data_IF_874332223329
#
_entry.id   IF_874332223329
#
_cell.length_a   1.000
_cell.length_b   1.000
_cell.length_c   1.000
_cell.angle_alpha   90.00
_cell.angle_beta   90.00
_cell.angle_gamma   90.00
#
_symmetry.space_group_name_H-M   'P 1'
#
loop_
_entity.id
_entity.type
_entity.pdbx_description
1 polymer ?
#
# COMPACT_ATOMS: atom_id res chain seq x y z
N UNK A 1 -18.34 -4.79 -3.39
CA UNK A 1 -19.21 -5.21 -1.96
C UNK A 1 -19.38 -3.98 -1.25
N UNK A 2 -20.48 -3.74 -0.33
CA UNK A 2 -20.11 -2.95 0.84
C UNK A 2 -19.09 -3.08 1.95
N UNK A 3 -18.53 -2.13 2.29
CA UNK A 3 -17.53 -1.90 3.54
C UNK A 3 -18.11 -3.03 4.78
N UNK A 4 -16.36 -3.86 4.59
CA UNK A 4 -16.78 -5.19 5.97
C UNK A 4 -16.96 -4.04 7.02
N UNK A 5 -16.72 -3.09 7.16
CA UNK A 5 -16.66 -2.05 8.83
C UNK A 5 -18.49 -2.35 8.94
N UNK A 6 -18.66 -1.62 8.22
CA UNK A 6 -20.37 -1.59 8.18
C UNK A 6 -21.59 -3.27 8.23
N UNK A 7 -20.97 -4.26 7.60
CA UNK A 7 -21.40 -5.51 7.60
C UNK A 7 -20.82 -6.27 9.35
N UNK A 8 -19.96 -6.46 9.19
CA UNK A 8 -19.13 -6.55 10.85
C UNK A 8 -19.36 -5.65 12.15
N UNK A 9 -20.44 -4.37 11.92
CA UNK A 9 -20.47 -3.76 12.58
C UNK A 9 -19.26 -3.13 13.66
N UNK A 10 -18.28 -2.96 13.13
CA UNK A 10 -16.70 -3.15 13.58
C UNK A 10 -16.84 -1.45 14.19
N UNK A 11 -16.01 -0.89 15.05
CA UNK A 11 -15.94 0.45 15.28
C UNK A 11 -15.04 0.90 13.98
N UNK A 12 -13.76 0.19 14.43
CA UNK A 12 -12.62 0.36 13.37
C UNK A 12 -11.60 -0.50 12.74
N UNK A 13 -11.39 -0.59 11.43
CA UNK A 13 -10.79 -1.47 10.89
C UNK A 13 -9.64 -0.46 10.44
N UNK A 14 -8.20 -1.97 10.88
CA UNK A 14 -7.21 -1.64 10.25
C UNK A 14 -6.51 -2.41 9.05
N UNK A 15 -5.78 -1.69 7.86
CA UNK A 15 -6.10 -2.12 6.41
C UNK A 15 -4.51 -1.68 6.25
N UNK A 16 -4.20 -3.07 5.47
CA UNK A 16 -3.01 -3.37 5.21
C UNK A 16 -2.02 -4.00 6.35
N UNK A 17 -0.54 -4.04 6.71
CA UNK A 17 0.45 -4.03 7.38
C UNK A 17 0.11 -3.13 8.83
N UNK A 18 -0.65 -3.88 9.70
CA UNK A 18 -0.79 -2.82 10.71
C UNK A 18 -0.53 -3.19 12.31
N UNK A 19 0.89 -3.39 12.15
CA UNK A 19 1.81 -3.31 13.59
C UNK A 19 1.91 -2.19 14.56
N UNK A 20 2.08 -1.25 14.22
CA UNK A 20 2.02 -0.12 14.83
C UNK A 20 0.53 0.55 15.30
N UNK A 21 -0.31 0.13 14.21
CA UNK A 21 -1.41 0.34 14.52
C UNK A 21 -2.38 -0.27 15.65
N UNK A 22 -2.18 -1.99 15.12
CA UNK A 22 -2.84 -2.32 16.57
C UNK A 22 -2.21 -2.11 18.02
N UNK A 23 -0.88 -2.11 17.78
CA UNK A 23 -0.13 -1.60 18.96
C UNK A 23 -0.46 0.07 19.31
N UNK A 24 -0.89 0.99 19.06
CA UNK A 24 -0.96 2.01 19.47
C UNK A 24 -2.72 1.91 19.97
N UNK A 25 -3.31 1.38 19.23
CA UNK A 25 -4.86 1.20 19.30
C UNK A 25 -5.11 0.21 21.03
N UNK A 26 -4.30 -0.58 21.16
CA UNK A 26 -4.26 -1.07 22.10
C UNK A 26 -3.65 -0.55 23.49
N UNK A 27 -2.66 0.70 23.65
CA UNK A 27 -2.14 1.45 24.02
C UNK A 27 -3.50 2.56 24.44
N UNK A 28 -3.97 3.31 23.38
CA UNK A 28 -5.39 4.24 23.91
C UNK A 28 -6.65 3.70 24.50
N UNK A 29 -6.80 2.04 23.87
CA UNK A 29 -8.20 1.46 24.74
C UNK A 29 -7.48 1.03 25.98
N UNK A 30 -6.34 0.99 26.33
CA UNK A 30 -6.03 0.60 27.70
C UNK A 30 -5.62 1.74 28.36
N UNK A 31 -5.75 2.95 28.14
CA UNK A 31 -5.62 4.40 29.06
C UNK A 31 -6.98 4.82 28.88
N UNK A 32 -7.65 4.20 28.67
CA UNK A 32 -9.69 4.45 28.31
C UNK A 32 -9.93 5.69 27.60
N UNK A 33 -9.68 5.61 26.20
CA UNK A 33 -9.78 6.14 25.68
C UNK A 33 -10.74 5.43 24.59
N UNK A 34 -12.20 6.11 24.62
CA UNK A 34 -13.15 5.09 23.76
C UNK A 34 -12.84 4.78 22.31
N UNK A 35 -13.03 3.55 21.66
CA UNK A 35 -13.23 3.52 20.27
C UNK A 35 -13.52 4.28 18.96
N UNK A 36 -14.88 5.05 19.74
CA UNK A 36 -15.09 5.84 18.47
C UNK A 36 -14.26 7.07 18.64
N UNK A 37 -13.57 7.65 19.67
CA UNK A 37 -12.43 8.52 19.55
C UNK A 37 -10.89 8.27 18.94
N UNK A 38 -10.80 7.34 18.65
CA UNK A 38 -9.53 6.56 18.11
C UNK A 38 -10.02 6.66 16.33
N UNK A 39 -10.02 7.95 15.76
CA UNK A 39 -10.10 8.79 14.67
C UNK A 39 -8.64 8.91 13.46
N UNK A 40 -8.02 9.10 13.73
CA UNK A 40 -6.63 9.76 13.52
C UNK A 40 -5.50 8.92 13.17
N UNK A 41 -5.42 7.26 13.48
CA UNK A 41 -4.30 6.39 12.91
C UNK A 41 -4.47 6.11 11.54
N UNK A 42 -3.68 6.53 10.90
CA UNK A 42 -3.12 6.02 9.82
C UNK A 42 -3.23 4.54 9.42
N UNK A 43 -3.61 4.10 8.30
CA UNK A 43 -3.48 2.91 7.83
C UNK A 43 -5.22 2.32 8.66
N UNK A 44 -6.34 3.13 8.89
CA UNK A 44 -7.42 2.83 9.66
C UNK A 44 -8.52 3.31 8.76
N UNK A 45 -9.72 2.65 9.14
CA UNK A 45 -11.16 3.22 8.69
C UNK A 45 -12.13 2.60 9.61
N UNK A 46 -12.96 4.29 9.60
CA UNK A 46 -14.08 4.30 10.36
C UNK A 46 -15.16 4.42 9.89
N UNK A 47 -16.84 4.46 10.78
CA UNK A 47 -17.77 4.73 10.57
C UNK A 47 -17.64 6.29 11.01
N UNK A 48 -18.09 7.58 10.15
CA UNK A 48 -18.18 8.75 10.45
C UNK A 48 -19.35 9.41 9.85
N UNK A 49 -20.28 10.51 11.01
CA UNK A 49 -21.83 11.10 10.65
C UNK A 49 -21.34 12.52 9.83
N UNK A 50 -19.98 12.80 9.80
CA UNK A 50 -19.99 13.90 9.36
C UNK A 50 -18.52 14.28 9.27
N UNK A 51 -17.85 14.74 7.97
CA UNK A 51 -16.44 15.17 7.78
C UNK A 51 -16.02 16.56 9.04
N UNK A 52 -15.31 16.24 9.35
CA UNK A 52 -14.13 17.33 10.33
C UNK A 52 -14.63 19.09 9.52
N UNK A 53 -14.95 20.00 10.47
CA UNK A 53 -15.13 21.50 9.69
C UNK A 53 -13.80 21.93 9.81
N UNK A 54 -12.73 21.72 9.76
CA UNK A 54 -11.00 21.79 9.44
C UNK A 54 -10.84 21.28 8.38
N UNK A 55 -11.51 20.36 7.82
CA UNK A 55 -11.18 19.05 6.68
C UNK A 55 -11.86 20.11 5.58
N UNK A 56 -10.63 20.09 4.17
CA UNK A 56 -11.38 20.42 2.66
C UNK A 56 -11.80 19.25 2.29
N UNK A 57 -13.48 18.93 1.92
CA UNK A 57 -13.68 17.99 1.08
C UNK A 57 -13.82 18.15 -0.41
N UNK A 58 -12.99 17.44 -1.43
CA UNK A 58 -12.58 17.13 -2.79
C UNK A 58 -13.57 16.26 -3.53
N UNK A 59 -14.02 16.79 -4.70
CA UNK A 59 -14.76 15.75 -5.18
C UNK A 59 -13.29 14.79 -6.17
N UNK A 60 -13.97 13.30 -6.09
CA UNK A 60 -12.65 12.32 -6.66
C UNK A 60 -12.76 13.13 -8.53
N UNK A 61 -14.15 13.54 -9.20
CA UNK A 61 -13.89 13.82 -10.19
C UNK A 61 -12.50 14.81 -10.54
N UNK A 62 -12.10 15.47 -9.74
CA UNK A 62 -11.17 16.79 -9.81
C UNK A 62 -10.14 15.96 -9.45
N UNK A 63 -9.75 14.56 -9.14
CA UNK A 63 -8.19 14.14 -9.15
C UNK A 63 -8.41 12.85 -10.19
N UNK A 64 -9.12 12.45 -10.54
CA UNK A 64 -9.49 11.93 -11.92
C UNK A 64 -10.61 11.51 -12.43
N UNK A 65 -10.52 12.15 -13.92
CA UNK A 65 -11.76 12.05 -14.61
C UNK A 65 -12.94 10.48 -14.87
N UNK A 66 -14.18 9.93 -14.65
CA UNK A 66 -14.74 8.94 -14.94
C UNK A 66 -14.40 8.95 -16.23
N UNK A 67 -14.83 7.62 -16.36
CA UNK A 67 -14.37 6.81 -17.91
C UNK A 67 -12.99 7.66 -19.18
N UNK A 68 -11.94 8.12 -18.08
CA UNK A 68 -10.27 8.31 -18.77
C UNK A 68 -10.34 6.85 -18.97
N UNK A 69 -10.15 6.58 -20.20
CA UNK A 69 -9.18 5.56 -21.29
C UNK A 69 -7.26 6.14 -21.26
N UNK A 70 -6.63 5.46 -20.08
CA UNK A 70 -5.19 5.94 -20.93
C UNK A 70 -4.34 5.17 -21.95
N UNK A 71 -4.46 5.88 -23.03
CA UNK A 71 -3.88 5.04 -24.51
C UNK A 71 -2.82 3.55 -24.38
N UNK A 72 -3.18 1.94 -24.91
CA UNK A 72 -2.13 1.60 -24.32
C UNK A 72 -1.07 1.67 -24.77
N UNK A 73 0.10 2.03 -24.22
CA UNK A 73 1.43 1.74 -24.29
C UNK A 73 1.96 0.69 -24.98
N UNK A 74 2.20 0.33 -26.27
CA UNK A 74 2.88 -1.28 -26.61
C UNK A 74 4.62 -1.24 -25.87
N UNK A 75 4.29 -2.74 -25.09
CA UNK A 75 5.55 -2.65 -23.91
C UNK A 75 6.93 -2.95 -25.28
N UNK A 76 6.69 -3.24 -26.62
CA UNK A 76 7.71 -3.60 -26.88
C UNK A 76 8.12 -2.42 -28.32
N UNK A 77 7.86 -1.15 -28.51
CA UNK A 77 7.83 0.12 -28.85
C UNK A 77 9.08 0.47 -28.32
N UNK A 78 10.34 1.10 -29.03
CA UNK A 78 11.03 1.55 -28.88
C UNK A 78 11.17 2.63 -27.94
N UNK A 79 11.26 3.39 -26.33
CA UNK A 79 10.77 4.34 -26.82
C UNK A 79 11.41 5.62 -27.47
N UNK A 80 11.04 6.37 -27.90
CA UNK A 80 11.60 7.44 -28.55
C UNK A 80 12.07 8.32 -27.53
N UNK A 81 13.32 8.42 -27.55
CA UNK A 81 14.42 9.57 -26.57
C UNK A 81 14.17 10.20 -26.28
N UNK A 82 14.07 10.49 -25.05
CA UNK A 82 13.44 12.20 -24.24
C UNK A 82 13.83 13.13 -25.28
N UNK A 83 12.50 13.56 -25.29
CA UNK A 83 12.40 15.03 -26.70
C UNK A 83 12.90 16.09 -25.54
N UNK A 84 14.26 16.02 -25.87
CA UNK A 84 14.76 17.86 -25.40
C UNK A 84 13.74 18.79 -25.97
N UNK A 85 12.78 19.20 -24.78
CA UNK A 85 12.30 20.53 -25.59
C UNK A 85 12.83 21.87 -25.69
N UNK A 86 13.27 22.10 -26.97
CA UNK A 86 13.58 22.88 -27.07
C UNK A 86 12.64 24.13 -27.29
N UNK A 87 12.30 24.77 -26.30
CA UNK A 87 11.28 25.92 -26.23
C UNK A 87 11.92 27.09 -27.40
N UNK A 88 11.20 27.30 -28.44
CA UNK A 88 10.87 28.09 -29.35
C UNK A 88 9.25 28.44 -29.18
N UNK A 89 8.73 29.08 -27.95
CA UNK A 89 8.49 29.92 -27.74
C UNK A 89 8.00 31.57 -27.83
N UNK A 90 7.11 31.84 -28.97
CA UNK A 90 6.79 33.11 -28.79
C UNK A 90 6.18 33.77 -27.28
N UNK A 91 6.35 34.53 -26.88
CA UNK A 91 6.44 35.29 -25.99
C UNK A 91 4.39 34.62 -25.64
N UNK A 92 3.85 34.08 -25.10
CA UNK A 92 2.17 33.99 -24.86
C UNK A 92 2.53 34.60 -22.98
N UNK A 93 1.90 35.63 -22.81
CA UNK A 93 2.12 35.89 -21.40
C UNK A 93 1.35 34.86 -20.88
N UNK A 94 1.76 33.48 -19.74
CA UNK A 94 1.00 32.18 -19.23
C UNK A 94 0.69 33.22 -18.16
N UNK A 95 -0.66 33.52 -17.59
CA UNK A 95 -1.40 34.27 -16.39
C UNK A 95 -1.67 32.60 -15.91
N UNK A 96 -0.65 32.81 -14.55
CA UNK A 96 -0.60 32.00 -13.49
C UNK A 96 -1.57 32.10 -12.65
N UNK A 97 -2.66 31.71 -12.61
CA UNK A 97 -3.91 31.34 -11.74
C UNK A 97 -3.06 31.15 -10.59
N UNK A 98 -2.20 31.38 -9.57
CA UNK A 98 -2.30 30.69 -8.59
C UNK A 98 -3.68 29.75 -8.01
N UNK A 99 -3.96 28.81 -8.28
CA UNK A 99 -4.84 28.06 -7.28
C UNK A 99 -4.33 27.91 -5.81
N UNK A 100 -5.22 28.23 -4.61
CA UNK A 100 -4.71 27.73 -3.45
C UNK A 100 -4.32 26.35 -3.44
N UNK A 101 -3.37 26.99 -2.62
CA UNK A 101 -2.38 25.74 -2.30
C UNK A 101 -3.24 24.59 -1.48
N UNK A 102 -4.50 23.44 -1.79
CA UNK A 102 -5.33 23.14 -0.86
C UNK A 102 -3.84 21.91 0.35
N UNK A 103 -3.84 22.06 1.40
CA UNK A 103 -3.24 21.15 2.37
C UNK A 103 -3.83 20.08 2.03
N UNK A 104 -2.56 18.89 1.51
CA UNK A 104 -3.19 17.61 1.18
C UNK A 104 -3.41 17.15 2.66
N UNK A 105 -2.98 17.31 3.89
CA UNK A 105 -2.87 16.72 5.02
C UNK A 105 -4.11 16.82 5.82
N UNK A 106 -4.61 18.19 5.52
CA UNK A 106 -6.49 18.31 5.65
C UNK A 106 -7.23 18.04 4.88
N UNK A 107 -7.43 17.11 3.79
CA UNK A 107 -8.23 17.43 2.51
C UNK A 107 -8.63 15.63 2.33
N UNK A 108 -9.96 15.44 2.29
CA UNK A 108 -10.40 14.24 2.21
C UNK A 108 -11.31 14.28 0.97
N UNK A 109 -10.48 13.14 0.07
CA UNK A 109 -11.51 12.67 -1.33
C UNK A 109 -12.64 12.24 -1.42
N UNK A 110 -14.15 13.00 -1.61
CA UNK A 110 -15.11 12.01 -1.78
C UNK A 110 -15.23 11.17 -3.11
N UNK A 111 -15.54 10.04 -2.46
CA UNK A 111 -15.75 8.98 -3.61
C UNK A 111 -17.20 8.86 -4.04
N UNK A 112 -17.20 8.17 -5.39
CA UNK A 112 -18.50 7.96 -5.26
C UNK A 112 -19.12 7.02 -4.50
N UNK A 113 -20.81 7.50 -4.50
CA UNK A 113 -21.18 6.54 -3.16
C UNK A 113 -21.33 4.92 -3.28
N UNK A 114 -21.12 4.00 -2.58
CA UNK A 114 -21.49 2.47 -2.73
C UNK A 114 -22.35 2.07 -3.60
N UNK A 115 -23.58 2.80 -3.93
CA UNK A 115 -24.50 2.53 -4.72
C UNK A 115 -24.40 2.93 -5.99
N UNK A 116 -24.05 3.78 -5.82
CA UNK A 116 -23.57 4.08 -7.31
C UNK A 116 -22.30 3.95 -7.89
N UNK A 117 -21.01 3.17 -7.52
CA UNK A 117 -20.20 2.44 -7.94
C UNK A 117 -20.97 0.67 -8.12
N UNK A 118 -21.49 0.39 -7.02
CA UNK A 118 -22.57 -0.89 -7.76
C UNK A 118 -23.09 -0.65 -8.69
N UNK A 119 -23.84 0.13 -9.52
CA UNK A 119 -24.63 -0.13 -10.23
C UNK A 119 -24.02 0.53 -11.89
N UNK A 120 -22.67 1.00 -11.68
CA UNK A 120 -22.12 2.07 -13.33
C UNK A 120 -20.44 1.65 -12.54
N UNK A 121 -19.98 0.41 -13.75
CA UNK A 121 -18.01 0.19 -13.79
C UNK A 121 -17.86 1.01 -13.98
N UNK A 122 -17.81 2.00 -14.81
CA UNK A 122 -17.37 2.87 -15.32
C UNK A 122 -16.43 3.91 -13.42
N UNK A 123 -17.87 3.75 -12.79
CA UNK A 123 -17.69 4.77 -11.66
C UNK A 123 -16.89 3.77 -10.66
N UNK A 124 -16.87 2.20 -10.72
CA UNK A 124 -16.28 1.58 -9.93
C UNK A 124 -14.80 1.80 -10.16
N UNK A 125 -14.42 1.67 -11.74
CA UNK A 125 -12.96 1.86 -12.30
C UNK A 125 -12.27 3.33 -11.79
N UNK A 126 -13.35 3.80 -11.83
CA UNK A 126 -12.55 5.75 -10.99
C UNK A 126 -12.65 5.60 -9.74
N UNK A 127 -13.11 4.89 -8.73
CA UNK A 127 -13.60 4.52 -7.99
C UNK A 127 -11.43 3.89 -6.94
N UNK A 128 -11.60 2.73 -7.88
CA UNK A 128 -10.58 2.13 -7.59
C UNK A 128 -9.05 3.32 -8.65
N UNK A 129 -9.23 3.56 -9.36
CA UNK A 129 -8.31 4.41 -9.60
C UNK A 129 -7.63 5.78 -8.62
N UNK A 130 -9.09 5.69 -8.25
CA UNK A 130 -8.40 7.02 -7.03
C UNK A 130 -8.08 6.86 -5.86
N UNK A 131 -8.45 5.30 -5.40
CA UNK A 131 -7.83 4.68 -4.46
C UNK A 131 -6.37 4.89 -4.64
N UNK A 132 -5.75 3.88 -5.64
CA UNK A 132 -4.78 3.84 -6.18
C UNK A 132 -3.43 4.95 -6.36
N UNK A 133 -4.18 5.94 -6.72
CA UNK A 133 -3.45 7.20 -6.36
C UNK A 133 -3.11 7.92 -5.28
N UNK A 134 -4.15 7.08 -4.20
CA UNK A 134 -3.67 7.57 -2.90
C UNK A 134 -3.19 6.58 -1.88
N UNK A 135 -2.27 5.96 -2.84
CA UNK A 135 -1.09 4.97 -2.27
C UNK A 135 -0.38 5.15 -1.53
N UNK A 136 0.54 6.42 -1.87
CA UNK A 136 1.85 6.80 -1.50
C UNK A 136 1.61 7.63 0.06
N UNK A 137 2.08 7.06 1.24
CA UNK A 137 2.20 7.41 2.45
C UNK A 137 2.55 9.11 3.00
N UNK A 138 3.62 9.60 1.32
CA UNK A 138 4.29 11.03 2.30
C UNK A 138 3.20 11.93 1.23
N UNK A 139 2.54 11.14 0.84
CA UNK A 139 1.21 12.71 -0.31
C UNK A 139 -0.20 12.21 -0.24
N UNK A 140 -0.65 11.06 0.17
CA UNK A 140 -1.86 10.47 0.12
C UNK A 140 -2.88 11.53 1.26
N UNK A 141 -3.97 11.73 0.79
CA UNK A 141 -5.25 12.46 1.08
C UNK A 141 -6.06 11.16 1.82
N UNK A 142 -6.84 11.64 3.09
CA UNK A 142 -7.98 11.01 3.22
C UNK A 142 -9.16 10.36 2.23
N UNK A 143 -9.52 9.61 2.30
CA UNK A 143 -10.83 9.25 1.34
C UNK A 143 -12.13 8.87 1.79
N UNK A 144 -13.08 9.18 1.42
CA UNK A 144 -14.40 8.97 2.27
C UNK A 144 -15.37 9.05 1.09
N UNK A 145 -16.45 7.30 1.13
CA UNK A 145 -17.53 7.06 0.43
C UNK A 145 -19.05 7.11 1.63
N UNK A 146 -19.69 7.65 1.07
CA UNK A 146 -21.63 7.30 1.62
C UNK A 146 -21.58 5.86 1.01
N UNK A 147 -22.40 5.06 1.85
CA UNK A 147 -23.00 3.62 1.96
C UNK A 147 -24.24 4.03 3.05
N UNK A 148 -25.03 4.28 2.13
CA UNK A 148 -26.64 4.52 2.08
C UNK A 148 -26.98 6.03 3.32
N UNK A 149 -27.10 6.05 4.79
CA UNK A 149 -27.10 7.40 5.26
C UNK A 149 -25.07 7.60 6.18
N UNK A 150 -25.03 6.18 5.85
CA UNK A 150 -23.51 6.94 6.56
C UNK A 150 -22.43 6.88 5.71
N UNK A 151 -21.10 7.83 6.23
CA UNK A 151 -19.78 7.96 5.37
C UNK A 151 -18.59 6.84 6.16
N UNK A 152 -18.09 5.87 5.39
CA UNK A 152 -16.68 5.34 6.15
C UNK A 152 -15.32 6.70 4.92
N UNK A 153 -14.65 6.61 6.24
CA UNK A 153 -13.46 7.12 6.24
C UNK A 153 -12.37 6.18 6.38
N UNK A 154 -11.88 6.75 5.37
CA UNK A 154 -10.40 6.34 5.03
C UNK A 154 -9.12 6.32 5.29
N UNK A 155 -8.26 6.49 6.39
CA UNK A 155 -7.01 7.67 7.06
C UNK A 155 -6.42 7.23 5.97
N UNK A 156 -5.33 7.79 5.82
CA UNK A 156 -3.93 8.17 4.87
C UNK A 156 -3.17 6.75 4.94
N UNK A 157 -2.42 5.68 4.17
CA UNK A 157 -1.82 4.83 4.64
C UNK A 157 -0.87 4.76 5.66
N UNK A 158 -0.37 3.79 6.40
CA UNK A 158 0.68 3.72 7.01
C UNK A 158 2.24 4.12 6.38
N UNK A 159 2.29 4.50 7.51
CA UNK A 159 4.12 4.70 7.42
C UNK A 159 4.84 3.58 7.05
N UNK A 160 5.45 3.58 6.42
CA UNK A 160 6.64 2.16 6.00
C UNK A 160 6.90 1.71 7.20
N UNK A 161 7.55 0.41 7.90
CA UNK A 161 8.19 -0.01 9.00
C UNK A 161 9.63 0.26 8.56
N UNK A 162 10.54 0.89 9.29
CA UNK A 162 12.03 0.76 9.32
C UNK A 162 12.48 -0.60 8.77
N UNK A 163 13.67 -1.04 8.72
CA UNK A 163 14.34 -2.45 8.45
C UNK A 163 13.86 -3.03 9.86
N UNK A 164 14.92 -2.14 11.42
CA UNK A 164 15.00 -2.37 12.72
C UNK A 164 13.28 -2.99 12.90
N UNK A 165 12.57 -2.16 13.05
CA UNK A 165 10.93 -2.76 13.41
C UNK A 165 10.54 -3.80 12.55
N UNK A 166 10.86 -4.06 11.40
CA UNK A 166 10.02 -5.30 10.62
C UNK A 166 11.04 -6.04 11.13
N UNK A 167 12.12 -6.11 10.92
CA UNK A 167 13.02 -7.66 11.71
C UNK A 167 12.28 -7.63 12.77
N UNK A 168 12.05 -6.76 14.16
CA UNK A 168 11.39 -7.29 15.31
C UNK A 168 9.98 -7.83 15.29
N UNK A 169 9.20 -7.85 14.07
CA UNK A 169 8.47 -8.12 13.39
C UNK A 169 8.15 -9.78 13.59
N UNK A 170 9.12 -9.98 12.82
CA UNK A 170 9.40 -11.62 12.13
C UNK A 170 10.11 -12.26 12.99
N UNK A 171 11.17 -11.70 14.31
CA UNK A 171 11.42 -12.15 15.39
C UNK A 171 11.03 -12.54 16.39
N UNK A 172 9.61 -12.41 16.23
CA UNK A 172 8.68 -12.56 17.48
C UNK A 172 8.28 -14.41 17.29
N UNK A 173 8.32 -14.95 18.46
CA UNK A 173 8.08 -16.47 19.15
C UNK A 173 7.19 -16.85 18.35
N UNK A 174 7.23 -17.10 16.83
CA UNK A 174 6.31 -17.88 15.76
C UNK A 174 6.23 -19.49 16.18
N UNK A 175 5.63 -19.83 16.49
CA UNK A 175 5.50 -21.57 16.46
C UNK A 175 6.01 -22.15 15.20
N UNK A 176 5.69 -21.16 13.97
CA UNK A 176 5.60 -22.16 12.67
C UNK A 176 4.72 -23.06 12.15
N UNK A 177 3.71 -23.89 12.99
CA UNK A 177 2.72 -24.57 12.93
C UNK A 177 1.28 -24.27 12.21
N UNK A 178 0.76 -25.23 12.06
CA UNK A 178 -1.03 -24.89 11.73
C UNK A 178 -1.29 -24.36 13.32
N UNK A 179 -3.03 -23.98 13.17
CA UNK A 179 -3.23 -24.30 14.44
C UNK A 179 -3.91 -25.35 14.91
N UNK A 180 -3.79 -25.28 16.69
CA UNK A 180 -4.41 -26.51 17.18
C UNK A 180 -5.44 -26.99 16.62
N UNK A 181 -6.74 -26.36 16.15
CA UNK A 181 -8.13 -26.72 16.44
C UNK A 181 -8.05 -27.79 14.30
N UNK A 182 -7.10 -27.69 13.98
CA UNK A 182 -6.63 -28.57 12.96
C UNK A 182 -6.26 -30.11 13.12
N UNK A 183 -6.30 -30.25 13.98
CA UNK A 183 -5.05 -31.81 14.68
C UNK A 183 -4.30 -32.11 13.86
N UNK A 184 -4.74 -33.54 13.45
CA UNK A 184 -3.69 -34.08 12.18
C UNK A 184 -4.51 -33.71 10.87
N UNK A 185 -5.11 -33.03 10.47
CA UNK A 185 -5.30 -33.00 8.95
C UNK A 185 -4.48 -32.23 8.16
N UNK A 186 -4.42 -33.01 6.88
CA UNK A 186 -3.75 -32.24 6.03
C UNK A 186 -3.50 -30.95 5.49
N UNK A 187 -2.86 -29.74 5.83
CA UNK A 187 -3.29 -28.58 5.03
C UNK A 187 -2.36 -28.63 3.69
N UNK A 188 -2.57 -28.60 2.45
CA UNK A 188 -1.96 -28.53 1.35
C UNK A 188 -1.26 -27.00 1.15
N UNK A 189 -2.34 -25.71 1.74
CA UNK A 189 -1.89 -24.63 1.83
C UNK A 189 -0.12 -24.39 2.42
N UNK A 190 -0.65 -25.00 4.20
CA UNK A 190 0.54 -25.12 4.81
C UNK A 190 1.51 -25.64 4.56
N UNK A 191 1.74 -26.67 4.30
CA UNK A 191 2.98 -28.19 3.13
C UNK A 191 4.34 -26.88 2.18
N UNK A 192 3.16 -25.81 1.14
CA UNK A 192 3.77 -25.61 0.24
C UNK A 192 4.47 -24.29 0.84
N UNK A 193 4.23 -23.63 2.08
CA UNK A 193 4.54 -22.78 2.27
C UNK A 193 5.41 -22.64 3.81
N UNK A 194 5.42 -23.71 4.68
CA UNK A 194 6.11 -23.70 5.80
C UNK A 194 7.63 -23.59 5.96
N UNK A 195 8.36 -23.62 4.68
CA UNK A 195 9.33 -23.76 4.59
C UNK A 195 10.18 -22.14 3.67
N UNK A 196 9.05 -21.36 3.78
CA UNK A 196 9.17 -19.98 2.80
C UNK A 196 9.74 -19.07 3.66
N UNK A 197 10.37 -17.77 3.22
CA UNK A 197 11.40 -16.87 4.19
C UNK A 197 10.85 -15.59 2.86
N UNK A 198 10.05 -14.83 4.03
CA UNK A 198 9.32 -13.57 3.23
C UNK A 198 10.75 -12.48 4.01
N UNK A 199 11.36 -11.67 2.74
CA UNK A 199 12.59 -10.93 2.63
C UNK A 199 11.65 -9.40 2.50
N UNK A 200 10.90 -9.07 2.15
CA UNK A 200 10.11 -7.72 1.69
C UNK A 200 8.46 -7.39 1.93
N UNK A 201 8.10 -6.66 2.21
CA UNK A 201 7.16 -6.11 2.02
C UNK A 201 6.63 -4.88 0.91
N UNK A 202 5.21 -5.03 0.14
CA UNK A 202 5.35 -3.74 -0.77
C UNK A 202 5.52 -4.13 -2.08
N UNK A 203 4.74 -3.16 -3.07
CA UNK A 203 5.03 -3.21 -5.04
C UNK A 203 5.13 -1.88 -5.24
N UNK A 204 6.15 -1.75 -5.96
CA UNK A 204 5.85 -0.67 -6.72
C UNK A 204 5.56 -0.94 -8.02
N UNK A 205 4.89 -2.00 -8.44
CA UNK A 205 4.38 -2.25 -9.78
C UNK A 205 2.95 -1.42 -10.31
N UNK A 206 2.32 -1.63 -9.44
CA UNK A 206 1.25 -0.64 -9.75
C UNK A 206 -0.18 -1.10 -11.02
N UNK A 207 -0.06 -2.53 -10.85
CA UNK A 207 -0.70 -3.31 -11.86
C UNK A 207 -1.84 -3.14 -11.07
N UNK A 208 -2.76 -2.54 -12.59
CA UNK A 208 -4.66 -2.27 -12.44
C UNK A 208 -5.33 -3.50 -11.79
N UNK A 209 -4.96 -4.74 -11.88
CA UNK A 209 -5.84 -5.89 -11.33
C UNK A 209 -5.57 -5.68 -9.93
N UNK A 210 -4.27 -5.35 -9.55
CA UNK A 210 -4.01 -6.04 -7.90
C UNK A 210 -3.96 -5.21 -7.48
N UNK A 211 -4.20 -5.73 -5.90
CA UNK A 211 -4.26 -4.42 -4.83
C UNK A 211 -3.25 -4.74 -3.57
N UNK A 212 -2.00 -5.38 -3.99
CA UNK A 212 -0.84 -5.63 -3.28
C UNK A 212 -0.79 -4.43 -2.75
N UNK A 213 -0.34 -3.05 -3.98
CA UNK A 213 0.09 -1.79 -3.63
C UNK A 213 -1.19 -1.42 -2.87
N UNK A 214 -2.06 -1.38 -2.50
CA UNK A 214 -3.22 -0.90 -1.77
C UNK A 214 -3.41 -1.37 -0.15
N UNK A 215 -2.31 -2.54 0.25
CA UNK A 215 -2.75 -3.43 1.10
C UNK A 215 -1.38 -3.83 1.54
N UNK A 216 0.06 -3.76 1.25
CA UNK A 216 1.25 -4.33 1.35
C UNK A 216 1.84 -2.67 1.60
N UNK A 217 1.30 -1.67 0.35
CA UNK A 217 1.82 -0.30 0.56
C UNK A 217 2.56 -0.24 -0.99
N UNK A 218 2.92 0.98 -1.30
CA UNK A 218 3.58 1.18 -2.65
C UNK A 218 5.87 1.27 -2.54
N UNK A 219 6.01 1.13 -1.11
CA UNK A 219 7.17 1.68 -0.73
C UNK A 219 7.87 0.11 -0.20
N UNK A 220 8.99 -0.11 -0.44
CA UNK A 220 9.46 -1.30 0.19
C UNK A 220 9.93 -1.38 1.01
N UNK A 221 9.84 -1.79 1.76
CA UNK A 221 10.34 -2.36 3.16
C UNK A 221 10.89 -3.81 3.51
N UNK A 222 12.07 -3.78 4.03
CA UNK A 222 13.32 -4.66 3.87
C UNK A 222 13.56 -4.92 5.09
N UNK A 223 13.42 -6.42 5.27
CA UNK A 223 14.33 -6.98 6.38
C UNK A 223 16.22 -6.94 6.11
N UNK A 224 16.70 -7.11 7.47
CA UNK A 224 18.04 -7.01 7.05
C UNK A 224 18.24 -8.38 6.85
N UNK A 225 19.72 -8.79 6.21
CA UNK A 225 20.03 -9.87 5.65
C UNK A 225 20.69 -10.81 7.12
N UNK A 226 20.87 -10.54 7.79
CA UNK A 226 20.73 -11.28 9.13
C UNK A 226 19.73 -11.34 9.59
N UNK A 227 18.35 -10.98 9.90
CA UNK A 227 17.53 -11.56 10.10
C UNK A 227 16.36 -12.55 9.38
N UNK A 228 17.13 -12.31 8.25
CA UNK A 228 16.47 -13.69 6.54
C UNK A 228 17.83 -15.18 7.40
N UNK A 229 18.60 -14.98 7.43
CA UNK A 229 19.55 -15.86 7.98
C UNK A 229 19.18 -16.56 9.08
N UNK A 230 18.89 -16.03 10.26
CA UNK A 230 18.33 -16.27 11.52
C UNK A 230 16.92 -16.81 11.17
N UNK A 231 16.43 -16.69 10.36
CA UNK A 231 15.20 -17.47 10.46
C UNK A 231 14.91 -18.62 9.57
N UNK A 232 15.78 -18.24 8.34
CA UNK A 232 16.63 -20.04 7.25
C UNK A 232 17.08 -20.76 8.54
N UNK A 233 17.87 -20.54 9.87
CA UNK A 233 18.76 -20.93 10.69
C UNK A 233 17.76 -21.69 11.80
N UNK A 234 17.03 -21.09 12.25
CA UNK A 234 15.00 -21.62 12.91
C UNK A 234 14.53 -22.52 12.47
N UNK A 235 14.21 -22.24 10.75
CA UNK A 235 13.40 -23.32 9.74
C UNK A 235 14.35 -24.57 9.97
N UNK A 236 15.80 -24.53 10.04
CA UNK A 236 16.65 -25.72 9.62
C UNK A 236 16.32 -26.53 10.97
N UNK A 237 16.40 -25.91 12.11
CA UNK A 237 17.05 -26.51 13.84
C UNK A 237 15.82 -26.98 14.45
N UNK A 238 14.68 -26.10 14.08
CA UNK A 238 12.94 -26.31 14.78
C UNK A 238 12.05 -26.50 14.21
N UNK A 239 11.97 -26.69 12.89
CA UNK A 239 10.55 -26.92 11.97
C UNK A 239 10.61 -28.63 11.42
N UNK A 240 9.79 -29.47 12.16
CA UNK A 240 9.99 -30.76 11.56
C UNK A 240 9.49 -31.13 10.22
N UNK A 241 10.65 -31.75 9.84
CA UNK A 241 10.11 -32.46 8.47
C UNK A 241 11.14 -31.67 7.72
N UNK A 242 11.88 -30.52 7.53
CA UNK A 242 13.06 -30.05 7.14
C UNK A 242 13.92 -30.86 6.29
N UNK A 243 13.70 -30.48 4.73
CA UNK A 243 14.88 -31.39 3.68
C UNK A 243 16.01 -30.63 3.41
N UNK A 244 16.40 -29.56 4.24
CA UNK A 244 17.56 -28.74 3.44
C UNK A 244 16.96 -28.05 2.71
N UNK A 245 15.80 -27.50 2.16
CA UNK A 245 15.51 -26.56 1.31
C UNK A 245 14.31 -25.69 1.29
N UNK A 246 15.49 -24.36 1.33
CA UNK A 246 13.58 -23.65 1.53
C UNK A 246 13.13 -23.40 -0.05
N UNK A 247 11.65 -23.15 0.13
CA UNK A 247 10.73 -23.29 -0.92
C UNK A 247 10.66 -22.19 -1.66
N UNK A 248 10.90 -20.87 -0.58
CA UNK A 248 11.19 -19.51 -1.46
C UNK A 248 12.21 -18.64 -0.55
N UNK A 249 12.14 -17.89 -0.93
CA UNK A 249 12.89 -16.48 -0.15
C UNK A 249 12.65 -15.17 -0.82
N UNK A 250 11.78 -14.66 -1.03
CA UNK A 250 11.14 -13.82 -1.71
C UNK A 250 9.92 -12.61 -0.80
N UNK A 251 9.59 -11.97 -1.77
CA UNK A 251 8.59 -11.16 -1.39
C UNK A 251 6.76 -11.24 -2.44
N UNK A 252 6.01 -10.21 -1.96
CA UNK A 252 4.61 -10.77 -2.27
C UNK A 252 3.99 -10.56 -3.54
N UNK A 253 5.33 -10.58 -4.44
CA UNK A 253 5.50 -10.31 -5.93
C UNK A 253 6.64 -10.56 -6.90
N UNK A 254 7.18 -10.06 -7.84
CA UNK A 254 8.43 -9.69 -8.07
C UNK A 254 9.74 -9.27 -7.18
N UNK A 255 10.60 -10.05 -6.90
CA UNK A 255 11.11 -9.67 -6.22
C UNK A 255 11.89 -8.45 -5.98
N UNK A 256 11.75 -7.32 -5.19
CA UNK A 256 12.45 -6.09 -5.40
C UNK A 256 13.25 -5.38 -4.04
N UNK A 257 13.57 -6.69 -3.57
CA UNK A 257 14.43 -6.55 -2.51
C UNK A 257 15.61 -5.39 -2.65
N UNK A 258 15.37 -4.39 -1.66
CA UNK A 258 16.45 -3.29 -1.63
C UNK A 258 16.16 -2.37 -2.70
N UNK A 259 15.08 -2.55 -3.37
CA UNK A 259 15.00 -1.19 -4.75
C UNK A 259 14.24 0.11 -3.77
N UNK A 260 14.14 0.97 -4.23
CA UNK A 260 13.77 1.96 -3.64
C UNK A 260 13.93 3.20 -4.44
N UNK A 261 13.19 4.13 -4.28
CA UNK A 261 13.35 5.71 -5.06
C UNK A 261 14.78 5.93 -4.89
N UNK A 262 15.91 6.82 -5.56
CA UNK A 262 16.73 7.77 -5.31
C UNK A 262 16.89 8.48 -4.32
N UNK A 263 15.81 9.31 -4.21
CA UNK A 263 15.73 10.39 -3.27
C UNK A 263 14.11 10.33 -2.59
N UNK A 264 14.31 10.07 -0.88
CA UNK A 264 13.32 9.93 -0.02
C UNK A 264 12.46 11.48 -0.41
N UNK A 265 12.75 12.81 -0.88
CA UNK A 265 12.49 13.44 -1.31
C UNK A 265 11.12 13.77 -2.22
N UNK A 266 11.65 12.75 -3.29
CA UNK A 266 10.67 12.27 -4.46
C UNK A 266 10.06 11.40 -4.48
N UNK A 267 10.62 10.73 -3.56
CA UNK A 267 9.30 9.58 -3.14
C UNK A 267 8.02 9.60 -2.71
N UNK A 268 8.18 10.59 -1.34
CA UNK A 268 7.15 11.09 -0.84
C UNK A 268 6.53 12.37 -1.51
N UNK A 269 7.09 12.36 -2.63
CA UNK A 269 6.12 13.71 -3.29
C UNK A 269 5.50 13.23 -4.92
N UNK A 270 6.17 11.66 -4.96
CA UNK A 270 5.67 10.92 -5.92
C UNK A 270 4.00 10.63 -6.25
N UNK A 271 3.26 10.85 -7.44
CA UNK A 271 2.28 10.23 -7.44
C UNK A 271 1.76 9.67 -9.11
N UNK A 272 3.34 9.33 -9.24
CA UNK A 272 3.33 8.00 -10.48
C UNK A 272 2.56 6.63 -9.96
N UNK A 273 1.36 5.96 -10.74
CA UNK A 273 0.96 4.90 -10.15
C UNK A 273 1.74 3.77 -10.42
N UNK A 274 3.11 3.76 -11.26
CA UNK A 274 3.74 2.66 -11.57
C UNK A 274 5.62 3.07 -11.29
N UNK A 275 6.10 2.01 -10.89
CA UNK A 275 7.41 2.99 -11.12
C UNK A 275 8.39 1.70 -12.10
N UNK A 276 7.66 0.60 -13.27
CA UNK A 276 7.73 0.32 -14.31
C UNK A 276 7.21 -0.06 -15.47
N UNK A 277 6.02 0.95 -15.11
CA UNK A 277 4.99 0.86 -16.71
C UNK A 277 4.58 2.72 -16.86
N UNK A 278 4.46 2.93 -17.99
CA UNK A 278 5.23 2.10 -19.34
C UNK A 278 6.63 2.00 -19.64
N UNK A 279 7.07 2.16 -18.77
CA UNK A 279 8.43 2.48 -18.80
C UNK A 279 9.12 2.39 -17.45
N UNK A 280 10.37 2.41 -16.90
CA UNK A 280 11.64 2.09 -15.50
C UNK A 280 11.28 3.33 -15.47
N UNK A 281 11.12 3.53 -14.19
CA UNK A 281 11.26 5.44 -13.53
C UNK A 281 13.18 5.62 -13.54
N UNK A 282 13.46 6.92 -14.43
CA UNK A 282 14.92 7.19 -13.83
C UNK A 282 15.04 7.38 -12.18
N UNK A 283 14.18 7.70 -11.38
CA UNK A 283 14.35 7.63 -10.35
C UNK A 283 14.56 6.42 -9.33
N UNK A 284 14.15 5.31 -10.28
CA UNK A 284 14.17 3.86 -9.50
C UNK A 284 15.63 3.56 -9.81
N UNK A 285 15.82 3.05 -8.26
CA UNK A 285 17.54 2.66 -8.40
C UNK A 285 16.84 0.69 -8.28
N UNK A 286 18.10 0.27 -9.41
CA UNK A 286 18.06 -1.16 -10.29
C UNK A 286 18.69 -1.93 -9.64
N UNK A 287 19.72 -1.54 -9.05
CA UNK A 287 20.89 -2.36 -8.20
C UNK A 287 20.27 -4.15 -7.71
N UNK A 288 20.67 -4.58 -7.95
CA UNK A 288 19.99 -6.40 -7.48
C UNK A 288 21.38 -6.82 -6.71
N UNK A 289 22.33 -6.27 -6.83
CA UNK A 289 23.48 -6.85 -5.92
C UNK A 289 23.51 -7.09 -4.39
N UNK A 290 22.27 -6.37 -3.32
CA UNK A 290 22.33 -6.84 -2.24
C UNK A 290 21.28 -8.55 -2.58
N UNK A 291 20.27 -8.36 -3.12
CA UNK A 291 19.53 -9.47 -3.16
C UNK A 291 20.39 -10.68 -3.81
N UNK A 292 21.88 -11.03 -4.94
CA UNK A 292 22.68 -11.22 -5.11
C UNK A 292 23.68 -12.00 -3.95
N UNK A 293 23.73 -10.84 -3.28
CA UNK A 293 24.72 -11.31 -2.37
C UNK A 293 23.72 -12.14 -1.03
N UNK A 294 22.48 -11.76 -0.69
CA UNK A 294 21.68 -12.86 -0.07
C UNK A 294 21.50 -13.95 -0.25
N UNK A 295 21.20 -14.47 -1.89
CA UNK A 295 21.58 -15.76 -2.13
C UNK A 295 22.82 -16.35 -2.31
N UNK A 296 24.19 -16.18 -1.99
CA UNK A 296 24.98 -16.56 -2.06
C UNK A 296 25.68 -16.81 -0.62
#
# INVERSE_FOLDING_TARGET
RRSVLLDAKADLLVYGNGERQVVEIAHRLAAGEPPDAITDIRGTALVCNAIPRDWTEIDSSSVDRPGKIDARTDPYAEQPAPRVCRSNKADVPVQFHRRPRIDRARSVIRMPSFEAVRRDPVLYAHASRVMHLETNPGNARALVQRHGGRDVWLNPPPIPLTTAELDGVFELPYSRRPHPGYGDDALPAYEMIRFSVNIMRGCFGGCTFCSITEHEGRIIQNRSEDSIVREIEAIRDSVPGFTGIISDVGGPTANMYRLACRSAEIEAACRRPSCVYPGICSNLKTDHAPLIRLYR
#
